data_IF_983001785794
#
_entry.id   IF_983001785794
#
_cell.length_a   1.000
_cell.length_b   1.000
_cell.length_c   1.000
_cell.angle_alpha   90.00
_cell.angle_beta   90.00
_cell.angle_gamma   90.00
#
_symmetry.space_group_name_H-M   'P 1'
#
loop_
_entity.id
_entity.type
_entity.pdbx_description
1 polymer ?
#
# COMPACT_ATOMS: atom_id res chain seq x y z
N UNK A 1 -29.96 -23.83 44.45
CA UNK A 1 -30.27 -24.74 43.59
C UNK A 1 -29.79 -24.65 41.93
N UNK A 2 -30.96 -23.53 41.69
CA UNK A 2 -30.75 -22.87 39.97
C UNK A 2 -29.38 -21.85 39.60
N UNK A 3 -29.14 -21.11 40.53
CA UNK A 3 -28.09 -20.09 40.63
C UNK A 3 -26.60 -21.29 40.69
N UNK A 4 -26.26 -21.94 41.15
CA UNK A 4 -25.39 -23.24 41.41
C UNK A 4 -25.27 -23.65 39.73
N UNK A 5 -26.61 -24.62 39.73
CA UNK A 5 -26.55 -25.15 38.02
C UNK A 5 -26.22 -24.37 37.32
N UNK A 6 -26.67 -23.15 36.88
CA UNK A 6 -25.95 -22.27 35.96
C UNK A 6 -24.61 -22.02 36.03
N UNK A 7 -23.68 -21.72 37.24
CA UNK A 7 -22.59 -21.76 37.41
C UNK A 7 -21.79 -22.82 37.57
N UNK A 8 -22.22 -24.40 37.26
CA UNK A 8 -21.61 -25.24 37.17
C UNK A 8 -21.61 -25.23 35.24
N UNK A 9 -22.75 -25.03 34.81
CA UNK A 9 -22.70 -25.13 33.06
C UNK A 9 -21.75 -23.96 32.91
N UNK A 10 -21.32 -22.96 33.33
CA UNK A 10 -20.32 -21.98 33.44
C UNK A 10 -19.00 -21.96 33.31
N UNK A 11 -18.77 -23.16 34.68
CA UNK A 11 -17.22 -23.41 34.88
C UNK A 11 -17.01 -24.58 34.24
N UNK A 12 -17.33 -25.46 33.38
CA UNK A 12 -17.55 -26.75 32.94
C UNK A 12 -17.04 -26.10 31.66
N UNK A 13 -17.79 -25.20 31.56
CA UNK A 13 -17.36 -24.52 29.29
C UNK A 13 -15.92 -23.55 29.35
N UNK A 14 -15.76 -22.83 30.14
CA UNK A 14 -14.74 -21.63 30.85
C UNK A 14 -16.02 -20.44 29.79
N UNK A 15 -15.06 -20.38 28.82
CA UNK A 15 -16.35 -19.06 28.45
C UNK A 15 -17.45 -19.70 27.53
N UNK A 16 -18.54 -19.15 27.69
CA UNK A 16 -19.72 -19.52 27.08
C UNK A 16 -21.22 -18.38 26.88
N UNK A 17 -21.43 -18.50 25.62
CA UNK A 17 -22.43 -17.67 25.22
C UNK A 17 -24.01 -17.71 25.92
N UNK A 18 -24.37 -16.86 26.36
CA UNK A 18 -25.69 -16.61 26.84
C UNK A 18 -26.87 -18.03 26.54
N UNK A 19 -27.10 -17.81 24.70
CA UNK A 19 -27.61 -18.81 24.27
C UNK A 19 -27.79 -20.33 24.68
N UNK A 20 -26.03 -20.73 24.79
CA UNK A 20 -26.04 -21.92 25.41
C UNK A 20 -26.29 -22.19 26.37
N UNK A 21 -26.31 -21.25 27.20
CA UNK A 21 -26.49 -21.21 28.67
C UNK A 21 -27.60 -21.94 28.73
N UNK A 22 -28.77 -21.13 27.90
CA UNK A 22 -30.15 -21.33 28.13
C UNK A 22 -30.42 -22.95 27.63
N UNK A 23 -29.80 -23.42 26.94
CA UNK A 23 -29.98 -24.10 25.84
C UNK A 23 -29.62 -25.57 26.79
N UNK A 24 -28.24 -25.61 27.51
CA UNK A 24 -27.92 -26.62 28.45
C UNK A 24 -28.41 -26.23 30.14
N UNK A 25 -29.34 -25.25 30.46
CA UNK A 25 -30.02 -25.36 31.85
C UNK A 25 -31.23 -26.15 31.84
N UNK A 26 -31.61 -26.52 33.16
CA UNK A 26 -32.94 -27.23 33.03
C UNK A 26 -34.06 -26.13 33.32
N UNK A 27 -33.80 -25.05 32.99
CA UNK A 27 -34.87 -23.75 33.64
C UNK A 27 -35.54 -22.67 32.50
N UNK A 28 -36.40 -22.38 32.65
CA UNK A 28 -36.81 -21.12 31.54
C UNK A 28 -35.94 -20.12 31.41
N UNK A 29 -35.79 -19.23 29.99
CA UNK A 29 -35.03 -18.24 29.67
C UNK A 29 -34.90 -17.06 30.95
N UNK A 30 -36.13 -16.50 31.48
CA UNK A 30 -36.05 -15.77 32.20
C UNK A 30 -35.25 -16.32 33.66
N UNK A 31 -35.30 -17.44 33.82
CA UNK A 31 -34.87 -17.66 35.55
C UNK A 31 -33.67 -17.61 34.78
N UNK A 32 -32.87 -17.76 34.19
CA UNK A 32 -31.38 -17.89 33.59
C UNK A 32 -31.14 -16.72 33.32
N UNK A 33 -31.58 -15.59 33.13
CA UNK A 33 -31.10 -14.25 32.90
C UNK A 33 -31.28 -13.98 33.97
N UNK A 34 -32.03 -14.13 35.11
CA UNK A 34 -31.87 -14.24 36.50
C UNK A 34 -30.74 -13.96 37.80
N UNK A 35 -30.20 -15.56 36.94
CA UNK A 35 -29.36 -16.07 37.89
C UNK A 35 -28.11 -15.49 37.37
N UNK A 36 -27.56 -15.12 35.97
CA UNK A 36 -26.55 -14.69 35.18
C UNK A 36 -26.40 -13.48 35.73
N UNK A 37 -27.63 -12.51 35.78
CA UNK A 37 -27.78 -10.99 36.87
C UNK A 37 -27.01 -11.30 38.40
N UNK A 38 -27.44 -11.85 39.05
CA UNK A 38 -26.91 -12.12 40.48
C UNK A 38 -25.72 -12.92 39.92
N UNK A 39 -25.21 -13.41 39.83
CA UNK A 39 -24.15 -13.98 39.54
C UNK A 39 -22.80 -12.85 39.21
N UNK A 40 -23.23 -11.91 38.31
CA UNK A 40 -22.33 -10.97 37.29
C UNK A 40 -22.30 -9.64 39.00
N UNK A 41 -23.77 -9.67 39.74
CA UNK A 41 -23.75 -8.41 40.64
C UNK A 41 -22.82 -9.20 41.99
N UNK A 42 -22.78 -10.50 42.18
CA UNK A 42 -21.90 -10.86 43.10
C UNK A 42 -20.12 -10.74 42.82
N UNK A 43 -19.98 -10.47 41.71
CA UNK A 43 -18.61 -10.44 40.96
C UNK A 43 -18.27 -11.79 40.95
N UNK A 44 -18.80 -13.23 40.46
CA UNK A 44 -18.32 -14.47 40.16
C UNK A 44 -18.07 -14.27 38.58
N UNK A 45 -19.01 -13.99 38.41
CA UNK A 45 -18.61 -13.87 36.44
C UNK A 45 -18.32 -12.54 35.81
N UNK A 46 -17.80 -12.63 34.34
CA UNK A 46 -17.49 -11.64 34.03
C UNK A 46 -18.65 -11.69 32.78
N UNK A 47 -19.19 -10.59 31.94
CA UNK A 47 -19.72 -10.31 31.00
C UNK A 47 -18.85 -9.75 29.60
N UNK A 48 -18.59 -10.29 28.74
CA UNK A 48 -17.76 -9.49 28.00
C UNK A 48 -18.05 -9.88 26.21
N UNK A 49 -17.79 -8.76 25.43
CA UNK A 49 -18.60 -8.90 23.68
C UNK A 49 -17.41 -9.69 23.32
N UNK A 50 -17.65 -10.48 22.72
CA UNK A 50 -16.44 -11.02 21.54
C UNK A 50 -16.32 -9.42 20.36
N UNK A 51 -15.45 -9.73 19.56
CA UNK A 51 -14.83 -8.93 18.64
C UNK A 51 -15.59 -9.53 17.24
N UNK A 52 -16.37 -8.51 16.15
CA UNK A 52 -16.17 -8.96 14.92
C UNK A 52 -15.46 -9.56 14.37
N UNK A 53 -15.12 -10.54 13.68
CA UNK A 53 -13.98 -11.12 13.14
C UNK A 53 -14.68 -11.17 11.78
N UNK A 54 -13.75 -10.63 10.99
CA UNK A 54 -14.01 -10.27 9.37
C UNK A 54 -12.78 -11.27 8.15
N UNK A 55 -13.41 -11.87 7.47
CA UNK A 55 -12.32 -12.42 6.57
C UNK A 55 -12.71 -12.48 5.20
N UNK A 56 -11.62 -12.32 4.41
CA UNK A 56 -12.13 -12.58 3.21
C UNK A 56 -12.77 -13.62 2.37
N UNK A 57 -13.85 -13.42 1.54
CA UNK A 57 -15.14 -14.84 0.83
C UNK A 57 -13.54 -15.45 -0.24
N UNK A 58 -14.02 -16.76 -0.73
CA UNK A 58 -13.43 -16.84 -1.93
C UNK A 58 -13.28 -16.35 -2.99
N UNK A 59 -14.30 -15.24 -3.27
CA UNK A 59 -14.33 -14.22 -4.40
C UNK A 59 -13.56 -12.63 -4.06
N UNK A 60 -13.90 -12.49 -2.67
CA UNK A 60 -12.35 -11.26 -1.88
C UNK A 60 -11.33 -11.64 -2.45
N UNK A 61 -10.84 -12.72 -1.94
CA UNK A 61 -9.42 -13.55 -2.38
C UNK A 61 -9.26 -13.17 -3.67
N UNK A 62 -9.87 -13.56 -4.25
CA UNK A 62 -9.19 -13.50 -6.10
C UNK A 62 -9.42 -12.09 -6.69
N UNK A 63 -10.16 -11.46 -5.72
CA UNK A 63 -10.16 -9.99 -6.40
C UNK A 63 -8.92 -9.15 -5.82
N UNK A 64 -8.84 -9.67 -4.60
CA UNK A 64 -7.29 -9.24 -3.82
C UNK A 64 -5.86 -9.32 -4.55
N UNK A 65 -6.36 -11.06 -4.85
CA UNK A 65 -5.15 -11.44 -5.94
C UNK A 65 -4.77 -10.39 -7.01
N UNK A 66 -5.69 -10.13 -7.49
CA UNK A 66 -5.73 -9.82 -8.78
C UNK A 66 -5.61 -7.74 -8.87
N UNK A 67 -6.02 -7.41 -8.31
CA UNK A 67 -5.72 -6.09 -7.72
C UNK A 67 -3.88 -6.16 -7.31
N UNK A 68 -3.33 -6.65 -6.34
CA UNK A 68 -2.38 -6.49 -6.39
C UNK A 68 -1.06 -7.29 -7.67
N UNK A 69 -1.79 -7.84 -8.40
CA UNK A 69 -0.98 -7.76 -9.81
C UNK A 69 -0.65 -6.73 -10.90
N UNK A 70 -2.23 -6.08 -10.57
CA UNK A 70 -2.07 -4.43 -10.79
C UNK A 70 -1.35 -3.71 -10.34
N UNK A 71 -1.37 -3.72 -9.10
CA UNK A 71 -0.43 -3.07 -8.32
C UNK A 71 1.32 -3.15 -8.37
N UNK A 72 1.62 -4.82 -8.80
CA UNK A 72 2.89 -4.94 -8.90
C UNK A 72 3.63 -4.06 -10.40
N UNK A 73 2.91 -4.30 -11.18
CA UNK A 73 2.56 -3.94 -12.78
C UNK A 73 2.89 -2.14 -12.52
N UNK A 74 2.28 -1.58 -12.46
CA UNK A 74 2.24 0.22 -11.62
C UNK A 74 3.42 0.29 -11.20
N UNK A 75 3.86 -0.36 -9.58
CA UNK A 75 5.00 -0.56 -9.23
C UNK A 75 6.73 -0.44 -10.16
N UNK A 76 6.06 -1.63 -11.26
CA UNK A 76 7.80 -1.81 -12.29
C UNK A 76 7.49 -0.55 -13.08
N UNK A 77 6.52 -0.29 -13.89
CA UNK A 77 6.42 0.97 -14.29
C UNK A 77 6.83 2.28 -13.43
N UNK A 78 6.65 2.87 -12.31
CA UNK A 78 6.82 3.86 -11.85
C UNK A 78 8.36 3.70 -11.27
N UNK A 79 9.18 2.23 -11.16
CA UNK A 79 10.65 2.22 -11.13
C UNK A 79 11.40 2.74 -12.15
N UNK A 80 10.79 2.28 -13.12
CA UNK A 80 11.27 2.18 -14.32
C UNK A 80 11.75 3.92 -14.94
N UNK A 81 10.16 4.73 -14.66
CA UNK A 81 9.70 6.61 -14.84
C UNK A 81 11.39 6.69 -13.66
N UNK A 82 11.26 6.51 -12.49
CA UNK A 82 12.52 6.91 -11.70
C UNK A 82 14.30 6.53 -12.40
N UNK A 83 14.25 5.39 -12.51
CA UNK A 83 15.64 5.23 -13.97
C UNK A 83 15.87 5.96 -14.72
N UNK A 84 14.31 6.21 -15.22
CA UNK A 84 14.88 7.46 -16.59
C UNK A 84 15.15 8.48 -15.79
N UNK A 85 14.64 8.95 -14.95
CA UNK A 85 14.87 10.17 -14.74
C UNK A 85 16.51 10.19 -13.72
N UNK A 86 16.64 9.52 -13.53
CA UNK A 86 18.38 9.47 -12.94
C UNK A 86 18.92 9.38 -14.12
N UNK A 87 19.18 8.39 -14.95
CA UNK A 87 19.43 8.58 -16.22
C UNK A 87 20.17 9.78 -17.27
N UNK A 88 19.11 10.58 -17.13
CA UNK A 88 18.53 11.82 -17.58
C UNK A 88 19.50 12.81 -17.14
N UNK A 89 19.74 12.43 -15.94
CA UNK A 89 20.40 13.55 -15.06
C UNK A 89 21.59 13.15 -14.82
N UNK A 90 21.95 11.90 -14.96
CA UNK A 90 23.54 11.54 -15.21
C UNK A 90 24.20 12.13 -15.97
N UNK A 91 23.44 11.71 -16.90
CA UNK A 91 23.97 12.34 -18.60
C UNK A 91 23.84 14.07 -18.54
N UNK A 92 22.95 15.04 -18.11
CA UNK A 92 22.85 15.98 -18.15
C UNK A 92 23.87 16.90 -16.52
N UNK A 93 24.24 15.93 -15.66
CA UNK A 93 25.84 16.19 -14.88
C UNK A 93 26.59 15.83 -15.39
N UNK A 94 27.36 14.99 -16.54
CA UNK A 94 28.36 15.15 -17.12
C UNK A 94 28.78 15.86 -17.87
N UNK A 95 27.09 16.27 -18.68
CA UNK A 95 27.44 17.43 -19.43
C UNK A 95 27.67 19.15 -19.20
N UNK A 96 29.42 19.23 -20.16
CA UNK A 96 29.35 20.58 -19.72
C UNK A 96 28.72 21.32 -20.36
N UNK A 97 27.40 21.87 -21.36
CA UNK A 97 26.66 22.32 -22.17
C UNK A 97 25.46 21.78 -22.62
N UNK A 98 25.15 22.93 -22.14
CA UNK A 98 23.16 22.66 -22.18
C UNK A 98 22.76 21.53 -23.57
N UNK A 99 22.33 20.57 -23.16
CA UNK A 99 21.90 19.33 -23.87
C UNK A 99 20.23 20.01 -24.74
N UNK A 100 20.91 19.40 -26.66
CA UNK A 100 20.14 19.85 -27.48
C UNK A 100 18.62 18.70 -26.90
N UNK A 101 17.31 18.89 -27.70
CA UNK A 101 16.34 17.81 -27.57
C UNK A 101 16.33 16.51 -28.45
N UNK A 102 17.07 17.15 -29.64
CA UNK A 102 17.86 15.86 -30.51
C UNK A 102 18.85 14.54 -29.41
N UNK A 103 19.54 15.22 -28.60
CA UNK A 103 20.82 14.47 -28.08
C UNK A 103 20.24 13.57 -26.61
N UNK A 104 19.13 14.42 -25.96
CA UNK A 104 18.99 13.65 -24.81
C UNK A 104 18.06 12.71 -25.67
N UNK A 105 17.30 12.56 -26.47
CA UNK A 105 16.85 11.64 -27.00
C UNK A 105 17.40 10.41 -27.40
N UNK A 106 18.44 10.91 -28.18
CA UNK A 106 19.53 9.44 -29.00
C UNK A 106 20.11 9.09 -28.24
N UNK A 107 20.97 10.10 -27.37
CA UNK A 107 21.97 9.55 -26.29
C UNK A 107 21.55 9.16 -24.87
N UNK A 108 20.34 9.17 -24.42
CA UNK A 108 19.40 8.42 -22.73
C UNK A 108 18.40 8.05 -23.23
N UNK A 109 17.64 8.29 -23.65
CA UNK A 109 15.76 8.09 -23.56
C UNK A 109 16.02 6.43 -24.50
N UNK A 110 16.31 6.78 -25.57
CA UNK A 110 15.97 5.76 -26.67
C UNK A 110 16.82 4.50 -26.54
N UNK A 111 18.14 4.58 -25.97
CA UNK A 111 18.57 3.44 -25.27
C UNK A 111 18.28 2.88 -24.00
N UNK A 112 17.85 3.62 -23.38
CA UNK A 112 17.01 3.10 -21.73
C UNK A 112 15.48 2.74 -22.06
N UNK A 113 15.02 3.10 -23.50
CA UNK A 113 13.43 2.51 -23.73
C UNK A 113 13.64 1.09 -24.62
N UNK A 114 14.83 0.63 -25.50
CA UNK A 114 15.85 -0.31 -26.08
C UNK A 114 15.46 -1.48 -25.25
N UNK A 115 16.12 -0.89 -24.63
CA UNK A 115 16.85 -2.05 -23.48
C UNK A 115 16.20 -2.24 -22.20
N UNK A 116 15.16 -1.66 -21.67
CA UNK A 116 14.21 -1.81 -20.85
C UNK A 116 12.59 -2.22 -21.64
N UNK A 117 12.32 -1.34 -22.09
CA UNK A 117 10.89 -1.84 -22.67
C UNK A 117 11.08 -2.57 -24.07
N UNK A 118 12.09 -2.78 -24.63
CA UNK A 118 12.22 -3.36 -25.91
C UNK A 118 11.49 -2.85 -26.80
N UNK A 119 10.97 -1.61 -27.32
CA UNK A 119 10.74 -0.64 -27.98
C UNK A 119 11.27 0.50 -28.10
N UNK A 120 10.81 1.48 -28.99
CA UNK A 120 11.49 2.62 -29.33
C UNK A 120 10.23 3.65 -28.46
N UNK A 121 10.94 5.28 -28.18
CA UNK A 121 10.51 6.14 -27.81
C UNK A 121 9.36 6.49 -28.72
N UNK A 122 7.98 6.55 -28.14
CA UNK A 122 7.12 7.56 -28.92
C UNK A 122 6.83 8.76 -28.51
N UNK A 123 7.16 9.95 -29.75
CA UNK A 123 7.03 11.51 -29.75
C UNK A 123 6.33 11.98 -28.82
N UNK A 124 5.00 10.93 -28.44
CA UNK A 124 4.48 11.86 -27.29
C UNK A 124 4.58 11.37 -25.62
N UNK A 125 5.51 10.01 -25.57
CA UNK A 125 5.78 10.05 -24.11
C UNK A 125 7.26 10.49 -23.91
N UNK A 126 7.87 11.12 -25.00
CA UNK A 126 8.66 12.08 -25.05
C UNK A 126 8.30 13.80 -24.11
N UNK A 127 7.39 14.23 -25.10
CA UNK A 127 6.96 15.45 -24.18
C UNK A 127 6.50 15.00 -23.01
N UNK A 128 5.53 14.14 -22.47
CA UNK A 128 5.17 13.74 -21.14
C UNK A 128 6.57 13.76 -20.23
N UNK A 129 7.47 12.80 -20.51
CA UNK A 129 8.75 12.33 -19.73
C UNK A 129 9.27 14.11 -19.46
N UNK A 130 9.44 14.87 -20.80
CA UNK A 130 10.00 16.47 -20.62
C UNK A 130 9.27 17.58 -19.66
N UNK A 131 7.96 17.31 -20.04
CA UNK A 131 7.03 18.51 -19.05
C UNK A 131 7.20 17.80 -17.76
N UNK A 132 7.47 16.21 -17.10
CA UNK A 132 7.45 16.22 -15.90
C UNK A 132 8.81 16.75 -15.40
N UNK A 133 10.20 16.47 -16.09
CA UNK A 133 11.50 17.09 -15.97
C UNK A 133 11.00 18.89 -16.01
N UNK A 134 10.52 19.17 -16.78
CA UNK A 134 10.08 21.20 -16.11
C UNK A 134 9.52 21.66 -14.79
N UNK A 135 8.22 20.56 -14.80
CA UNK A 135 7.32 20.46 -13.65
C UNK A 135 7.58 20.49 -12.38
N UNK A 136 8.83 19.25 -12.64
CA UNK A 136 9.81 19.11 -10.91
C UNK A 136 10.68 19.89 -11.05
N UNK A 137 10.74 20.99 -11.65
CA UNK A 137 12.29 21.02 -11.80
C UNK A 137 13.90 20.78 -11.97
N UNK A 138 13.60 19.98 -12.44
CA UNK A 138 15.12 19.15 -12.54
C UNK A 138 15.57 19.54 -13.63
N UNK A 139 14.83 19.99 -15.14
CA UNK A 139 15.79 20.66 -15.82
C UNK A 139 15.39 21.85 -16.22
N UNK A 140 16.11 22.98 -16.74
CA UNK A 140 16.18 24.09 -17.41
C UNK A 140 16.23 24.49 -18.38
N UNK A 141 15.97 25.37 -18.99
CA UNK A 141 16.05 25.58 -20.40
C UNK A 141 15.02 25.12 -21.46
N UNK A 142 15.17 25.89 -22.97
CA UNK A 142 14.42 25.66 -24.19
C UNK A 142 14.79 24.46 -24.92
N UNK A 143 13.99 24.40 -26.26
CA UNK A 143 14.51 23.72 -27.26
C UNK A 143 15.66 24.58 -28.12
N UNK A 144 15.67 26.04 -28.19
CA UNK A 144 16.69 26.96 -28.76
C UNK A 144 18.20 27.22 -27.55
N UNK A 145 18.13 27.21 -26.57
CA UNK A 145 18.98 27.32 -25.76
C UNK A 145 19.58 26.01 -25.06
N UNK A 146 19.17 24.90 -25.20
CA UNK A 146 19.36 23.55 -24.83
C UNK A 146 18.91 23.14 -23.58
N UNK A 147 18.86 22.17 -23.12
CA UNK A 147 18.03 22.25 -21.32
C UNK A 147 19.59 22.00 -20.47
N UNK A 148 19.17 21.63 -19.36
CA UNK A 148 20.41 21.65 -18.21
C UNK A 148 19.83 21.46 -17.04
N UNK A 149 20.34 20.99 -15.99
CA UNK A 149 19.93 20.78 -14.53
C UNK A 149 20.38 22.23 -13.90
N UNK A 150 18.65 21.68 -13.50
CA UNK A 150 18.58 22.88 -12.49
C UNK A 150 19.64 22.72 -10.96
N UNK A 151 20.92 23.40 -10.88
CA UNK A 151 21.77 23.07 -10.13
C UNK A 151 21.48 23.60 -8.38
N UNK A 152 19.88 24.63 -8.53
CA UNK A 152 19.69 24.89 -6.69
C UNK A 152 18.89 23.50 -6.44
N UNK A 153 18.25 22.70 -7.12
CA UNK A 153 17.42 21.62 -6.68
C UNK A 153 18.48 20.75 -6.77
N UNK A 154 19.85 20.22 -6.80
CA UNK A 154 20.47 18.97 -6.38
C UNK A 154 21.42 18.81 -5.45
N UNK A 155 21.06 20.60 -4.77
CA UNK A 155 21.71 20.74 -3.29
C UNK A 155 20.49 20.11 -2.52
N UNK A 156 19.37 19.99 -2.79
CA UNK A 156 18.20 19.46 -1.71
C UNK A 156 18.23 17.84 -1.96
N UNK A 157 18.70 17.10 -3.18
CA UNK A 157 18.90 15.11 -3.13
C UNK A 157 20.50 14.95 -3.58
N UNK A 158 20.83 14.57 -3.00
CA UNK A 158 22.03 14.37 -2.97
C UNK A 158 21.83 12.66 -3.76
N UNK A 159 22.95 12.65 -4.79
CA UNK A 159 22.73 11.45 -5.57
C UNK A 159 23.06 10.40 -5.16
N UNK A 160 22.75 9.05 -5.29
CA UNK A 160 23.27 8.20 -4.07
C UNK A 160 24.86 7.71 -4.89
N UNK A 161 25.36 7.89 -3.64
CA UNK A 161 26.83 7.88 -3.83
C UNK A 161 27.05 6.32 -4.30
N UNK A 162 27.45 6.20 -5.50
CA UNK A 162 28.21 4.91 -6.40
C UNK A 162 29.60 4.93 -5.77
N UNK A 163 29.84 3.62 -5.17
CA UNK A 163 31.50 3.68 -5.01
C UNK A 163 32.08 2.36 -6.00
#
# INVERSE_FOLDING_TARGET
PSERKVLDIIREAGEISTSEIIKKAPFKTRTVFKRLKSLKEKGIINSFKQPLLYSLTPEGKKISDFLLKITSIIREEEKAKEELKNVIIDYLFNKSEPASEIEIIEECISPFFENYFKRPIEPDEFQKIKRELKKSGIITGDPYSGYQLNKELLQKYPLPKTN
#
